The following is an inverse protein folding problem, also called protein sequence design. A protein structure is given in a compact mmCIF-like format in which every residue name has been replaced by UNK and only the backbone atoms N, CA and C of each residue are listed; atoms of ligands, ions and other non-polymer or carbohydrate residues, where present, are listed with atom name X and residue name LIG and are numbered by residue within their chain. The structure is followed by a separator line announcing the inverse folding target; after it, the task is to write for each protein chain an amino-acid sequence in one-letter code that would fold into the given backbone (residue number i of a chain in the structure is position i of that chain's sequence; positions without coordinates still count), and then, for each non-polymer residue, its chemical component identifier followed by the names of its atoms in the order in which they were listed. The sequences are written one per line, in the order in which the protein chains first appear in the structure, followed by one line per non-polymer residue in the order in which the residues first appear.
data_IF_453092584110
#
_entry.id   IF_453092584110
#
_cell.length_a   1.000
_cell.length_b   1.000
_cell.length_c   1.000
_cell.angle_alpha   90.00
_cell.angle_beta   90.00
_cell.angle_gamma   90.00
#
_symmetry.space_group_name_H-M   'P 1'
#
loop_
_entity.id
_entity.type
_entity.pdbx_description
1 polymer ?
#
# COMPACT_ATOMS: atom_id res chain seq x y z
N UNK A 1 7.11 -9.54 20.94
CA UNK A 1 8.19 -9.42 19.96
C UNK A 1 8.88 -8.65 18.80
N UNK A 2 9.17 -7.85 19.09
CA UNK A 2 9.77 -6.80 18.22
C UNK A 2 10.39 -6.70 16.58
N UNK A 3 10.07 -6.91 15.73
CA UNK A 3 10.62 -7.11 14.72
C UNK A 3 11.42 -6.49 14.34
N UNK A 4 12.80 -6.63 14.11
CA UNK A 4 13.83 -5.54 13.58
C UNK A 4 14.29 -5.69 12.10
N UNK A 5 13.96 -5.12 11.81
CA UNK A 5 13.62 -4.73 10.04
C UNK A 5 14.99 -5.06 9.58
N UNK A 6 15.82 -5.36 10.12
CA UNK A 6 17.74 -5.23 9.87
C UNK A 6 18.38 -6.32 8.79
N UNK A 7 16.86 -7.62 8.10
CA UNK A 7 17.59 -8.03 7.56
C UNK A 7 17.15 -8.07 6.08
N UNK A 8 17.82 -7.01 5.37
CA UNK A 8 17.07 -6.21 3.72
C UNK A 8 17.16 -7.18 2.63
N UNK A 9 17.28 -8.50 2.64
CA UNK A 9 17.43 -9.65 1.85
C UNK A 9 15.85 -10.07 1.21
N UNK A 10 14.57 -9.76 1.80
CA UNK A 10 13.29 -10.05 1.63
C UNK A 10 12.45 -9.00 1.42
N UNK A 11 12.93 -7.72 1.40
CA UNK A 11 13.03 -6.65 1.21
C UNK A 11 10.96 -6.27 0.19
N UNK A 12 11.25 -7.25 -1.13
CA UNK A 12 10.46 -7.05 -2.19
C UNK A 12 9.44 -8.53 -1.55
N UNK A 13 9.88 -9.27 -0.74
CA UNK A 13 8.56 -10.40 -0.17
C UNK A 13 7.45 -9.60 0.44
N UNK A 14 8.37 -8.99 1.49
CA UNK A 14 7.48 -8.08 2.58
C UNK A 14 6.35 -7.25 1.68
N UNK A 15 6.40 -6.90 0.79
CA UNK A 15 5.67 -5.66 0.08
C UNK A 15 4.35 -6.17 -0.29
N UNK A 16 3.97 -7.34 -0.35
CA UNK A 16 3.15 -7.62 -0.54
C UNK A 16 1.96 -7.81 0.58
N UNK A 17 2.81 -7.88 1.68
CA UNK A 17 2.04 -7.88 2.90
C UNK A 17 1.89 -6.20 3.27
N UNK A 18 2.67 -5.47 3.35
CA UNK A 18 2.77 -4.54 2.95
C UNK A 18 1.49 -3.52 2.45
N UNK A 19 1.04 -4.13 1.08
CA UNK A 19 0.28 -3.48 0.12
C UNK A 19 -0.70 -4.33 0.65
N UNK A 20 -1.07 -5.79 1.44
CA UNK A 20 -2.57 -6.20 1.87
C UNK A 20 -2.82 -5.11 3.17
N UNK A 21 -2.03 -4.73 4.29
CA UNK A 21 -2.14 -4.01 5.16
C UNK A 21 -2.76 -2.71 4.73
N UNK A 22 -2.28 -2.01 3.14
CA UNK A 22 -2.50 -0.65 3.53
C UNK A 22 -3.60 -0.34 2.10
N UNK A 23 -4.92 0.32 2.26
CA UNK A 23 -5.58 0.31 1.28
C UNK A 23 -4.93 0.82 -0.23
N UNK A 24 -5.74 0.48 -1.60
CA UNK A 24 -4.84 0.79 -2.46
C UNK A 24 -5.45 2.28 -2.11
N UNK A 25 -5.74 3.18 -1.77
CA UNK A 25 -6.26 4.70 -2.07
C UNK A 25 -5.42 5.39 -1.98
N UNK A 26 -5.25 4.75 -0.48
CA UNK A 26 -4.06 5.27 0.32
C UNK A 26 -2.35 5.56 -0.63
N UNK A 27 -2.03 4.44 -1.51
CA UNK A 27 -0.90 4.54 -1.89
C UNK A 27 -1.04 5.08 -3.16
N UNK A 28 -2.06 4.62 -4.20
CA UNK A 28 -2.92 5.45 -5.09
C UNK A 28 -2.29 7.06 -4.68
N UNK A 29 -3.23 7.88 -4.19
CA UNK A 29 -2.29 8.74 -3.21
C UNK A 29 -1.15 9.54 -3.04
N UNK A 30 -0.50 8.51 -2.49
CA UNK A 30 0.73 8.77 -1.77
C UNK A 30 1.52 8.77 -2.81
N UNK A 31 1.71 7.36 -3.90
CA UNK A 31 3.06 7.58 -4.89
C UNK A 31 2.20 7.60 -6.34
N UNK A 32 0.90 8.63 -6.51
CA UNK A 32 0.29 8.71 -7.83
C UNK A 32 0.11 7.90 -8.89
N UNK A 33 0.33 5.99 -8.11
CA UNK A 33 0.50 4.79 -9.33
C UNK A 33 -1.46 5.24 -9.21
N UNK A 34 -1.73 4.79 -10.53
CA UNK A 34 -3.15 4.74 -10.95
C UNK A 34 -3.80 2.84 -10.24
N UNK A 35 -3.11 1.99 -10.77
CA UNK A 35 -3.44 0.49 -10.36
C UNK A 35 -2.52 0.10 -10.43
N UNK A 36 -2.18 -1.21 -9.78
CA UNK A 36 -1.14 -2.33 -10.24
C UNK A 36 -1.82 -3.64 -9.68
N UNK A 37 -1.59 -4.84 -10.92
CA UNK A 37 -1.89 -6.08 -10.52
C UNK A 37 -1.06 -6.78 -9.80
N UNK A 38 -0.09 -6.77 -9.34
CA UNK A 38 1.09 -7.48 -8.45
C UNK A 38 1.76 -6.49 -7.87
N UNK A 39 2.18 -7.09 -6.54
CA UNK A 39 3.46 -5.90 -5.71
C UNK A 39 4.69 -5.98 -6.82
N UNK A 40 5.53 -6.86 -7.38
CA UNK A 40 6.22 -6.62 -8.26
C UNK A 40 5.94 -5.00 -9.61
N UNK A 41 4.88 -5.09 -9.83
CA UNK A 41 4.02 -3.81 -10.93
C UNK A 41 4.20 -2.74 -10.45
N UNK A 42 3.68 -2.92 -9.00
CA UNK A 42 3.61 -1.37 -8.46
C UNK A 42 4.63 -1.50 -8.10
N UNK A 43 5.90 -1.60 -7.97
CA UNK A 43 7.45 -1.21 -7.63
C UNK A 43 7.95 -1.22 -9.14
N UNK A 44 7.36 -1.13 -10.11
CA UNK A 44 8.32 -1.03 -11.24
C UNK A 44 7.54 0.17 -11.73
N UNK A 45 6.36 0.22 -11.63
CA UNK A 45 5.63 1.64 -12.04
C UNK A 45 6.08 2.95 -10.41
N UNK A 46 6.30 2.21 -9.61
CA UNK A 46 7.11 3.14 -8.72
C UNK A 46 9.01 3.18 -9.37
N UNK A 47 9.29 2.57 -9.50
CA UNK A 47 10.72 2.70 -10.20
C UNK A 47 10.83 3.87 -11.72
N UNK A 48 9.46 3.84 -12.32
CA UNK A 48 9.00 4.61 -13.32
C UNK A 48 8.99 6.14 -13.07
N UNK A 49 8.01 6.29 -11.58
CA UNK A 49 7.82 7.30 -11.40
C UNK A 49 8.61 8.65 -10.88
N UNK A 50 9.47 7.48 -10.06
CA UNK A 50 10.51 7.82 -8.47
C UNK A 50 11.96 8.04 -9.67
N UNK A 51 11.92 7.67 -11.05
CA UNK A 51 13.39 7.78 -11.97
C UNK A 51 14.20 6.80 -10.93
N UNK A 52 13.87 5.65 -10.51
CA UNK A 52 14.57 4.80 -9.40
C UNK A 52 14.79 3.64 -10.67
N UNK A 53 15.80 3.88 -11.67
CA UNK A 53 16.26 2.55 -12.91
C UNK A 53 17.52 2.56 -12.32
N UNK A 54 17.53 1.29 -12.47
CA UNK A 54 19.19 0.68 -12.70
C UNK A 54 20.30 1.33 -14.04
N UNK A 55 21.23 1.27 -14.00
CA UNK A 55 22.09 1.21 -14.91
C UNK A 55 21.99 0.29 -16.18
N UNK A 56 21.00 0.92 -17.14
CA UNK A 56 20.25 -0.02 -17.98
C UNK A 56 19.24 0.28 -18.22
N UNK A 57 17.90 1.25 -17.62
CA UNK A 57 16.76 1.10 -17.61
C UNK A 57 15.98 0.05 -16.79
N UNK A 58 16.59 -0.62 -16.90
CA UNK A 58 15.78 -1.73 -15.31
C UNK A 58 15.53 -1.17 -14.26
N UNK A 59 13.90 -1.79 -13.95
CA UNK A 59 13.88 -1.14 -12.41
C UNK A 59 13.87 -1.97 -11.55
N UNK A 60 14.89 -0.95 -10.35
CA UNK A 60 14.99 -1.68 -9.21
C UNK A 60 13.98 -1.83 -8.16
N UNK A 61 13.87 -3.04 -8.38
CA UNK A 61 12.23 -3.61 -7.27
C UNK A 61 12.67 -3.55 -5.64
N UNK A 62 14.34 -4.17 -5.82
CA UNK A 62 14.70 -4.05 -4.38
C UNK A 62 14.67 -2.45 -3.82
N UNK A 63 15.39 -1.83 -4.75
CA UNK A 63 15.54 -0.28 -3.79
C UNK A 63 13.89 0.01 -3.49
N UNK A 64 13.19 -0.04 -4.40
CA UNK A 64 11.41 0.45 -4.55
C UNK A 64 11.67 0.01 -3.19
N UNK A 65 11.30 -1.23 -2.87
CA UNK A 65 10.61 -2.15 -1.85
C UNK A 65 11.34 -1.69 -0.42
N UNK A 66 12.60 -1.34 -0.90
CA UNK A 66 13.51 -0.84 0.62
C UNK A 66 12.22 0.86 0.83
N UNK A 67 12.22 1.64 -0.14
CA UNK A 67 11.85 2.81 -0.12
C UNK A 67 10.33 2.93 0.72
N UNK A 68 9.82 2.22 -0.09
CA UNK A 68 8.48 1.83 0.64
C UNK A 68 8.69 1.41 2.33
N UNK A 69 9.20 0.22 2.21
CA UNK A 69 9.33 -0.34 3.82
C UNK A 69 9.64 0.88 4.90
N UNK A 70 10.84 1.32 4.67
CA UNK A 70 11.29 2.66 5.17
C UNK A 70 9.97 4.23 5.28
N UNK A 71 8.97 4.23 4.26
CA UNK A 71 8.51 5.26 4.23
C UNK A 71 6.91 4.33 5.52
N UNK A 72 6.78 3.24 4.94
CA UNK A 72 5.91 2.71 6.06
C UNK A 72 6.17 2.71 7.77
N UNK A 73 7.15 2.25 8.13
CA UNK A 73 8.14 2.40 9.24
C UNK A 73 8.42 3.51 9.85
N UNK A 74 8.24 4.66 8.92
CA UNK A 74 8.11 5.65 9.71
C UNK A 74 7.03 6.69 9.66
N UNK A 75 5.47 5.61 9.13
CA UNK A 75 4.37 6.08 9.42
C UNK A 75 3.70 7.06 8.05
N UNK A 76 4.98 7.48 7.09
CA UNK A 76 4.44 8.52 5.79
C UNK A 76 3.09 7.73 5.45
N UNK A 77 3.32 6.33 5.07
CA UNK A 77 1.76 5.69 4.51
C UNK A 77 0.81 5.58 5.81
N UNK A 78 -0.38 5.77 5.63
CA UNK A 78 -1.44 5.67 6.94
C UNK A 78 -1.94 4.50 6.69
N UNK A 79 -1.55 3.55 7.72
CA UNK A 79 -2.02 2.13 7.48
C UNK A 79 -3.28 2.12 8.91
N UNK A 80 -4.14 1.59 8.43
CA UNK A 80 -4.99 0.86 9.17
C UNK A 80 -5.15 -0.48 9.69
N UNK A 81 -5.04 -0.47 11.03
CA UNK A 81 -4.99 -2.24 11.46
C UNK A 81 -6.08 -2.17 11.97
N UNK A 82 -7.21 -2.70 12.04
CA UNK A 82 -8.25 -3.00 12.39
C UNK A 82 -8.14 -3.96 14.00
N UNK A 83 -8.76 -2.98 15.01
CA UNK A 83 -8.51 -3.80 16.33
C UNK A 83 -8.72 -5.47 16.23
N UNK A 84 -7.96 -6.11 16.80
CA UNK A 84 -7.91 -7.84 16.87
C UNK A 84 -9.29 -7.39 17.37
N UNK A 85 -10.79 -8.42 17.00
CA UNK A 85 -11.75 -8.38 17.12
C UNK A 85 -12.55 -8.77 17.78
N UNK A 86 -12.54 -8.95 18.69
CA UNK A 86 -13.07 -9.37 19.90
C UNK A 86 -14.21 -10.04 19.60
N UNK A 87 -14.35 -11.47 19.46
CA UNK A 87 -15.40 -11.84 18.70
C UNK A 87 -16.89 -11.54 19.22
N UNK A 88 -17.61 -10.16 18.82
CA UNK A 88 -19.07 -9.71 18.84
C UNK A 88 -19.54 -10.24 17.85
N UNK A 89 -20.22 -10.55 17.57
CA UNK A 89 -21.31 -11.58 16.14
C UNK A 89 -22.14 -10.41 16.12
N UNK A 90 -22.03 -8.88 14.94
CA UNK A 90 -23.05 -8.67 14.53
C UNK A 90 -22.42 -7.93 13.45
N UNK A 91 -23.35 -7.64 12.45
CA UNK A 91 -23.96 -6.89 11.35
C UNK A 91 -23.39 -6.01 10.32
N UNK A 92 -23.37 -6.40 8.91
CA UNK A 92 -23.08 -5.72 7.91
C UNK A 92 -22.96 -4.11 8.06
N UNK A 93 -21.87 -3.25 7.40
CA UNK A 93 -22.07 -2.18 6.85
C UNK A 93 -21.79 -2.15 5.50
N UNK A 94 -22.44 -2.10 4.22
CA UNK A 94 -22.08 -2.05 3.28
C UNK A 94 -21.51 -0.66 3.33
N UNK A 95 -20.20 -0.04 2.28
CA UNK A 95 -19.72 0.90 1.97
C UNK A 95 -20.68 1.96 0.53
N UNK A 96 -21.17 2.68 1.26
CA UNK A 96 -21.40 3.87 -0.27
C UNK A 96 -22.94 4.67 0.11
N UNK A 97 -23.08 5.27 0.67
CA UNK A 97 -23.74 6.24 1.05
C UNK A 97 -23.62 7.56 0.00
N UNK A 98 -24.42 8.05 -1.13
CA UNK A 98 -23.90 9.10 -1.61
C UNK A 98 -25.57 10.06 -1.93
N UNK A 99 -25.81 10.40 -0.52
CA UNK A 99 -27.42 11.00 -0.74
C UNK A 99 -26.61 12.28 -1.59
N UNK A 100 -28.05 12.28 -2.92
CA UNK A 100 -28.02 13.70 -3.43
C UNK A 100 -29.22 13.78 -3.19
N UNK A 101 -30.10 14.31 -2.56
CA UNK A 101 -31.22 14.54 -2.39
C UNK A 101 -32.02 14.94 -3.10
N UNK A 102 -33.61 15.04 -2.97
CA UNK A 102 -34.41 15.42 -3.48
C UNK A 102 -35.20 16.32 -4.71
N UNK A 103 -35.45 16.26 -5.65
CA UNK A 103 -36.97 16.78 -6.02
C UNK A 103 -37.28 16.58 -6.84
N UNK A 104 -38.73 15.79 -6.67
CA UNK A 104 -39.75 15.11 -7.42
C UNK A 104 -40.75 16.31 -7.98
N UNK A 105 -41.43 16.70 -9.20
CA UNK A 105 -42.19 17.07 -10.14
C UNK A 105 -41.61 18.39 -10.76
#
# INVERSE_FOLDING_TARGET
MRVRVTNLQDASEHIGEVLKRVKKEHLQRAYKIKDWEDDNDFLVQLCKSSGKLLKGGEPDLMTAAKMILHDWQRGKIPFFVPPPQRELPSGKHPANEVENDTLIE
#
